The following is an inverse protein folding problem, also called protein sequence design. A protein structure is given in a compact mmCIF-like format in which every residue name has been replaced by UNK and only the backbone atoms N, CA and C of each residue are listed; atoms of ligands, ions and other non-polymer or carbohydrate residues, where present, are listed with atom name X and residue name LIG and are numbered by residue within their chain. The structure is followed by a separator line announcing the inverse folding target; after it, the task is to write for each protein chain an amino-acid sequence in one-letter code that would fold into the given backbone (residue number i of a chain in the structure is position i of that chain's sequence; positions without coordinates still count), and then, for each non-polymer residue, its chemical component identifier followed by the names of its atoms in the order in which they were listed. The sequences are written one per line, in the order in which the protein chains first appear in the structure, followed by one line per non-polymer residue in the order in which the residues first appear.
data_IF_879793465542
#
_entry.id   IF_879793465542
#
_cell.length_a   1.000
_cell.length_b   1.000
_cell.length_c   1.000
_cell.angle_alpha   90.00
_cell.angle_beta   90.00
_cell.angle_gamma   90.00
#
_symmetry.space_group_name_H-M   'P 1'
#
loop_
_entity.id
_entity.type
_entity.pdbx_description
1 polymer ?
#
# COMPACT_ATOMS: atom_id res chain seq x y z
N UNK A 1 -13.45 6.79 17.07
CA UNK A 1 -13.33 7.48 15.87
C UNK A 1 -13.32 8.67 15.88
N UNK A 2 -14.30 9.33 16.38
CA UNK A 2 -14.37 10.86 16.40
C UNK A 2 -13.46 11.66 17.28
N UNK A 3 -13.48 11.19 18.73
CA UNK A 3 -12.37 11.29 19.19
C UNK A 3 -11.03 11.41 18.80
N UNK A 4 -10.42 10.56 18.54
CA UNK A 4 -9.19 10.60 17.56
C UNK A 4 -9.01 11.81 16.33
N UNK A 5 -10.55 12.10 15.64
CA UNK A 5 -10.53 12.66 14.41
C UNK A 5 -10.79 14.25 15.27
N UNK A 6 -10.80 14.95 16.40
CA UNK A 6 -11.29 15.84 16.75
C UNK A 6 -10.09 15.79 17.99
N UNK A 7 -9.17 15.92 18.31
CA UNK A 7 -8.24 16.03 19.77
C UNK A 7 -8.82 16.91 20.66
N UNK A 8 -8.59 17.06 21.58
CA UNK A 8 -8.76 17.07 22.99
C UNK A 8 -10.78 17.15 23.26
N UNK A 9 -11.52 16.52 22.18
CA UNK A 9 -12.76 16.51 22.74
C UNK A 9 -13.04 14.92 23.09
N UNK A 10 -13.83 15.38 23.93
CA UNK A 10 -14.28 14.07 25.24
C UNK A 10 -15.85 13.97 24.76
N UNK A 11 -15.99 12.84 24.76
CA UNK A 11 -17.51 11.94 23.54
C UNK A 11 -18.04 11.13 25.24
N UNK A 12 -18.84 11.21 26.37
CA UNK A 12 -19.90 10.59 27.19
C UNK A 12 -20.74 10.11 26.78
N UNK A 13 -21.03 8.39 26.25
CA UNK A 13 -21.70 7.78 26.00
C UNK A 13 -22.77 7.03 27.15
N UNK A 14 -24.01 7.17 27.51
CA UNK A 14 -24.69 6.72 28.43
C UNK A 14 -25.77 5.58 27.75
N UNK A 15 -25.38 4.36 27.99
CA UNK A 15 -26.77 3.32 27.57
C UNK A 15 -27.62 3.46 28.87
N UNK A 16 -28.64 4.10 28.93
CA UNK A 16 -29.22 3.93 29.86
C UNK A 16 -30.34 2.90 30.31
N UNK A 17 -30.76 1.89 29.01
CA UNK A 17 -30.70 0.31 29.13
C UNK A 17 -30.30 -0.80 29.44
N UNK A 18 -28.66 -0.37 29.32
CA UNK A 18 -28.06 -1.52 30.29
C UNK A 18 -27.00 -0.77 31.18
N UNK A 19 -27.43 0.72 31.88
CA UNK A 19 -26.74 1.12 33.05
C UNK A 19 -25.06 0.99 32.70
N UNK A 20 -24.40 1.43 30.99
CA UNK A 20 -23.35 1.42 30.99
C UNK A 20 -22.99 3.02 30.45
N UNK A 21 -21.97 3.64 30.93
CA UNK A 21 -21.10 4.69 30.86
C UNK A 21 -20.03 4.76 29.99
N UNK A 22 -19.45 4.86 28.94
CA UNK A 22 -18.21 5.17 28.37
C UNK A 22 -18.41 6.43 27.85
N UNK A 23 -16.56 6.81 28.35
CA UNK A 23 -15.69 8.02 28.38
C UNK A 23 -15.20 7.89 27.09
N UNK A 24 -14.68 8.64 26.21
CA UNK A 24 -14.06 8.22 24.94
C UNK A 24 -13.23 9.67 24.48
N UNK A 25 -11.86 9.92 24.98
CA UNK A 25 -10.99 11.09 25.19
C UNK A 25 -9.71 9.83 24.44
N UNK A 26 -9.49 10.77 23.73
CA UNK A 26 -8.03 10.14 23.15
C UNK A 26 -7.02 11.30 23.06
N UNK A 27 -6.00 11.30 23.27
CA UNK A 27 -4.62 12.34 23.24
C UNK A 27 -3.84 11.90 21.70
N UNK A 28 -3.16 12.52 21.10
CA UNK A 28 -2.45 12.48 20.22
C UNK A 28 -3.12 12.45 18.46
N UNK A 29 -4.48 12.65 18.41
CA UNK A 29 -4.97 13.13 17.35
C UNK A 29 -5.54 11.49 16.33
N UNK A 30 -4.75 12.21 15.05
CA UNK A 30 -4.69 11.09 14.24
C UNK A 30 -3.68 9.95 14.24
N UNK A 31 -2.65 10.58 14.92
CA UNK A 31 -1.25 9.58 14.88
C UNK A 31 -1.55 8.85 16.27
N UNK A 32 -2.13 9.29 17.54
CA UNK A 32 -2.82 8.60 18.35
C UNK A 32 -4.00 7.39 17.98
N UNK A 33 -4.71 7.38 17.12
CA UNK A 33 -5.24 6.39 16.53
C UNK A 33 -4.51 5.60 15.58
N UNK A 34 -3.54 5.88 14.70
CA UNK A 34 -2.74 4.70 14.21
C UNK A 34 -2.35 3.80 15.33
N UNK A 35 -1.94 4.73 16.27
CA UNK A 35 -1.02 3.78 17.67
C UNK A 35 -2.35 3.05 17.91
N UNK A 36 -3.64 3.64 18.23
CA UNK A 36 -4.47 2.86 18.63
C UNK A 36 -5.04 1.54 18.02
N UNK A 37 -4.48 1.65 16.56
CA UNK A 37 -4.90 0.36 15.41
C UNK A 37 -4.17 -0.39 15.48
N UNK A 38 -2.51 -0.34 16.00
CA UNK A 38 -1.73 -0.85 15.90
C UNK A 38 -1.13 -1.61 17.48
N UNK A 39 -1.34 -1.62 18.58
CA UNK A 39 -1.77 -1.62 19.81
C UNK A 39 -1.11 -2.82 19.86
N UNK A 40 -2.05 -4.00 19.13
CA UNK A 40 -1.86 -5.60 18.75
C UNK A 40 -1.33 -5.83 17.89
N UNK A 41 -0.13 -5.17 17.03
CA UNK A 41 0.79 -5.99 16.23
C UNK A 41 1.77 -5.34 16.41
N UNK A 42 3.21 -5.72 15.56
CA UNK A 42 4.31 -5.62 15.99
C UNK A 42 4.72 -4.09 15.24
N UNK A 43 5.05 -3.06 15.36
CA UNK A 43 5.52 -2.06 14.59
C UNK A 43 6.91 -2.55 14.33
N UNK A 44 7.33 -2.24 12.85
CA UNK A 44 8.73 -2.09 12.58
C UNK A 44 9.61 -0.71 12.59
N UNK A 45 8.70 0.04 13.19
CA UNK A 45 9.70 1.49 13.31
C UNK A 45 8.89 2.09 14.38
N UNK A 46 9.59 3.10 15.04
CA UNK A 46 9.24 3.41 15.74
C UNK A 46 8.58 4.71 16.12
N UNK A 47 9.04 5.60 14.61
CA UNK A 47 8.19 7.00 14.74
C UNK A 47 7.25 6.75 13.96
N UNK A 48 6.12 7.31 14.29
CA UNK A 48 4.80 7.41 13.72
C UNK A 48 5.22 8.18 12.72
N UNK A 49 5.38 8.32 11.24
CA UNK A 49 4.78 9.38 10.01
C UNK A 49 3.61 10.41 10.39
N UNK A 50 3.89 11.57 10.77
CA UNK A 50 2.58 12.46 10.97
C UNK A 50 2.82 13.90 10.25
N UNK A 51 1.99 14.49 9.49
CA UNK A 51 1.53 15.48 9.56
C UNK A 51 0.64 16.34 9.00
N UNK A 52 0.40 17.31 9.42
CA UNK A 52 -1.26 18.53 9.40
C UNK A 52 -0.80 19.76 9.02
N UNK A 53 -1.61 19.47 7.73
CA UNK A 53 -1.06 21.06 6.86
C UNK A 53 -2.01 21.43 6.37
N UNK A 54 -2.23 23.02 6.08
CA UNK A 54 -3.59 23.73 5.62
C UNK A 54 -2.81 24.16 4.41
N UNK A 55 -3.56 23.73 3.17
CA UNK A 55 -3.28 23.96 1.57
C UNK A 55 -4.35 25.23 1.06
N UNK A 56 -4.24 26.53 0.62
CA UNK A 56 -5.12 27.17 0.02
C UNK A 56 -5.58 26.66 -1.23
N UNK A 57 -6.54 26.07 -1.81
CA UNK A 57 -6.66 25.67 -3.11
C UNK A 57 -6.59 27.09 -4.17
N UNK A 58 -7.61 27.69 -3.51
CA UNK A 58 -8.41 29.45 -3.89
C UNK A 58 -8.32 30.16 -2.94
N UNK A 59 -8.66 31.47 -3.40
CA UNK A 59 -8.52 32.42 -2.31
C UNK A 59 -9.58 32.79 -1.18
N UNK A 60 -10.53 31.79 -0.95
CA UNK A 60 -11.38 31.34 0.11
C UNK A 60 -12.01 30.14 0.18
N UNK A 61 -11.11 29.35 -0.20
CA UNK A 61 -10.85 27.68 -0.23
C UNK A 61 -9.70 26.54 0.65
N UNK A 62 -9.18 26.64 1.85
CA UNK A 62 -9.16 25.63 2.45
C UNK A 62 -9.14 24.39 2.89
N UNK A 63 -7.51 23.71 2.33
CA UNK A 63 -7.97 22.11 2.56
C UNK A 63 -6.93 21.65 3.90
N UNK A 64 -7.55 21.43 5.01
CA UNK A 64 -6.63 20.91 5.82
C UNK A 64 -6.32 19.11 5.71
N UNK A 65 -5.03 18.80 6.03
CA UNK A 65 -4.98 17.33 5.39
C UNK A 65 -4.36 16.85 6.54
N UNK A 66 -4.89 16.20 7.22
CA UNK A 66 -3.90 15.26 8.41
C UNK A 66 -4.01 13.93 7.92
N UNK A 67 -2.74 13.52 7.57
CA UNK A 67 -2.34 12.06 7.97
C UNK A 67 -1.05 11.26 8.83
N UNK A 68 -1.20 10.12 9.34
CA UNK A 68 -0.65 9.08 9.75
C UNK A 68 -0.60 7.97 9.30
N UNK A 69 0.72 7.62 9.44
CA UNK A 69 1.15 6.44 8.74
C UNK A 69 1.79 5.63 9.51
N UNK A 70 2.06 4.23 9.96
CA UNK A 70 3.00 3.33 10.51
C UNK A 70 2.92 1.87 10.01
N UNK A 71 4.15 1.56 9.30
CA UNK A 71 4.35 -0.30 8.84
C UNK A 71 4.66 -1.09 10.14
N UNK A 72 4.00 -2.01 10.33
CA UNK A 72 3.71 -3.02 10.75
C UNK A 72 4.21 -4.75 10.11
N UNK A 73 4.71 -5.66 10.86
CA UNK A 73 4.88 -6.86 10.19
C UNK A 73 3.70 -7.72 9.18
N UNK A 74 3.20 -6.98 9.20
CA UNK A 74 1.99 -7.69 9.21
C UNK A 74 1.64 -7.59 7.07
N UNK A 75 0.94 -8.39 6.39
CA UNK A 75 0.71 -8.33 5.17
C UNK A 75 -0.10 -7.39 4.72
N UNK A 76 -1.27 -6.81 5.33
CA UNK A 76 -2.55 -6.41 5.12
C UNK A 76 -2.09 -4.90 5.44
N UNK A 77 -2.98 -3.87 4.62
CA UNK A 77 -3.17 -2.68 4.06
C UNK A 77 -4.56 -2.85 5.08
N UNK A 78 -4.27 -1.48 6.53
CA UNK A 78 -5.36 -0.76 7.07
C UNK A 78 -5.36 0.39 6.75
N UNK A 79 -6.25 1.21 5.85
CA UNK A 79 -6.39 2.36 5.45
C UNK A 79 -7.91 2.57 5.96
N UNK A 80 -7.74 3.64 6.88
CA UNK A 80 -8.83 4.91 6.98
C UNK A 80 -9.23 6.40 6.19
N UNK A 81 -9.90 6.38 5.58
CA UNK A 81 -10.15 8.08 5.16
C UNK A 81 -11.12 8.73 5.70
N UNK A 82 -11.13 9.63 6.11
CA UNK A 82 -12.03 10.94 6.59
C UNK A 82 -12.45 12.39 5.66
N UNK A 83 -13.55 12.51 5.82
CA UNK A 83 -13.65 14.08 4.81
C UNK A 83 -14.74 14.48 5.76
N UNK A 84 -14.13 15.88 6.38
CA UNK A 84 -14.94 16.09 7.62
C UNK A 84 -15.82 15.83 8.80
N UNK A 85 -14.81 14.42 9.10
CA UNK A 85 -14.97 13.29 10.01
C UNK A 85 -16.04 12.27 9.65
N UNK A 86 -16.65 12.22 8.15
CA UNK A 86 -17.32 11.20 7.58
C UNK A 86 -16.40 10.20 7.31
N UNK A 87 -16.51 8.79 7.17
CA UNK A 87 -15.59 7.97 7.01
C UNK A 87 -16.13 7.72 5.29
N UNK A 88 -15.03 7.26 4.74
CA UNK A 88 -15.14 6.81 2.83
C UNK A 88 -14.61 5.76 2.95
N UNK A 89 -15.34 5.04 2.84
CA UNK A 89 -15.48 3.08 2.72
C UNK A 89 -14.49 2.76 1.60
N UNK A 90 -15.28 3.61 0.73
CA UNK A 90 -14.68 3.22 -0.94
C UNK A 90 -13.33 4.22 -1.55
N UNK A 91 -12.85 4.89 -0.21
CA UNK A 91 -12.00 6.17 -0.91
C UNK A 91 -12.80 7.31 -1.81
N UNK A 92 -11.47 7.65 -2.54
CA UNK A 92 -11.95 8.87 -3.19
C UNK A 92 -10.43 9.36 -3.51
N UNK A 93 -11.14 10.60 -4.08
CA UNK A 93 -9.76 11.56 -4.51
C UNK A 93 -8.22 12.02 -3.76
N UNK A 94 -9.13 11.82 -2.15
CA UNK A 94 -7.79 12.01 -1.79
C UNK A 94 -7.42 10.67 -1.33
N UNK A 95 -7.93 9.97 -1.39
CA UNK A 95 -7.29 8.55 -1.10
C UNK A 95 -5.83 8.42 -2.22
N UNK A 96 -6.39 8.33 -3.43
CA UNK A 96 -5.90 8.59 -4.72
C UNK A 96 -4.58 9.77 -4.67
N UNK A 97 -4.91 10.73 -4.16
CA UNK A 97 -3.85 11.96 -3.81
C UNK A 97 -2.47 11.32 -3.51
N UNK A 98 -3.22 10.47 -2.35
CA UNK A 98 -2.03 10.14 -1.04
C UNK A 98 -1.49 8.85 -1.33
N UNK A 99 -2.09 8.24 -2.11
CA UNK A 99 -1.47 6.79 -3.22
C UNK A 99 -0.56 6.95 -3.68
N UNK A 100 -0.66 8.08 -4.91
CA UNK A 100 0.46 8.89 -5.94
C UNK A 100 1.23 9.62 -5.36
N UNK A 101 1.07 9.98 -4.55
CA UNK A 101 2.21 11.20 -3.77
C UNK A 101 3.44 9.52 -3.21
N UNK A 102 2.67 9.22 -2.08
CA UNK A 102 3.31 7.98 -1.41
C UNK A 102 4.12 6.90 -2.29
N UNK A 103 3.34 6.54 -3.47
CA UNK A 103 4.23 5.67 -4.33
C UNK A 103 5.46 5.79 -4.94
N UNK A 104 5.41 7.80 -5.61
CA UNK A 104 6.38 8.43 -5.90
C UNK A 104 7.41 8.73 -5.14
N UNK A 105 7.16 9.10 -3.96
CA UNK A 105 8.22 9.65 -3.36
C UNK A 105 9.10 8.34 -2.79
N UNK A 106 8.63 7.06 -2.17
CA UNK A 106 9.37 6.46 -1.81
C UNK A 106 10.34 5.33 -2.97
N UNK A 107 9.15 5.32 -4.24
CA UNK A 107 9.99 4.63 -5.20
C UNK A 107 11.99 5.46 -5.44
N UNK A 108 11.41 7.15 -5.72
CA UNK A 108 12.53 8.08 -6.28
C UNK A 108 13.55 8.06 -4.65
N UNK A 109 13.00 7.73 -3.50
CA UNK A 109 13.71 7.24 -2.45
C UNK A 109 14.72 6.21 -2.56
N UNK A 110 14.36 4.96 -3.44
CA UNK A 110 14.78 3.83 -3.15
C UNK A 110 15.80 3.56 -4.18
N UNK A 111 15.26 4.51 -5.24
CA UNK A 111 15.94 4.71 -6.77
C UNK A 111 17.37 5.13 -6.15
N UNK A 112 17.28 6.47 -5.34
CA UNK A 112 18.15 7.15 -5.04
C UNK A 112 19.42 6.42 -4.23
N UNK A 113 19.04 5.58 -3.32
CA UNK A 113 19.61 5.02 -2.29
C UNK A 113 20.05 3.63 -3.30
N UNK A 114 21.27 3.12 -1.55
CA UNK A 114 22.04 1.73 -1.71
C UNK A 114 21.04 0.35 -2.34
N UNK A 115 20.00 1.12 -2.13
CA UNK A 115 19.02 -0.43 -2.29
C UNK A 115 18.72 -0.90 -4.23
N UNK A 116 18.65 0.39 -4.95
CA UNK A 116 18.85 0.49 -6.10
C UNK A 116 19.86 -0.54 -6.76
N UNK A 117 20.99 -0.15 -6.38
CA UNK A 117 22.13 -0.72 -6.89
C UNK A 117 22.65 -1.98 -6.73
N UNK A 118 21.89 -2.97 -5.55
CA UNK A 118 21.52 -4.12 -5.41
C UNK A 118 21.08 -4.88 -6.05
N UNK A 119 19.50 -4.66 -7.01
CA UNK A 119 18.47 -5.13 -7.31
C UNK A 119 17.75 -4.67 -8.07
N UNK A 120 17.52 -4.87 -9.57
CA UNK A 120 16.57 -4.00 -10.04
C UNK A 120 15.21 -4.70 -9.77
N UNK A 121 14.38 -4.33 -9.11
CA UNK A 121 12.59 -4.75 -8.73
C UNK A 121 12.23 -3.73 -9.28
N UNK A 122 10.67 -4.05 -9.61
CA UNK A 122 9.87 -2.99 -10.22
C UNK A 122 8.80 -3.10 -9.13
N UNK A 123 8.59 -2.04 -8.27
CA UNK A 123 7.84 -1.80 -7.28
C UNK A 123 6.41 -1.24 -7.59
N UNK A 124 5.44 -2.04 -6.95
CA UNK A 124 4.33 -1.80 -7.26
C UNK A 124 3.69 -0.67 -6.10
N UNK A 125 2.65 -0.08 -6.21
CA UNK A 125 1.88 0.41 -5.22
C UNK A 125 1.06 -0.52 -4.07
N UNK A 126 0.84 -1.52 -4.24
CA UNK A 126 0.68 -2.55 -3.04
C UNK A 126 1.96 -2.97 -2.54
N UNK A 127 3.07 -3.12 -3.28
CA UNK A 127 3.93 -3.57 -2.13
C UNK A 127 4.64 -2.44 -1.10
N UNK A 128 4.28 -1.44 -1.50
CA UNK A 128 4.75 0.25 -0.62
C UNK A 128 3.80 0.17 0.50
N UNK A 129 2.28 -0.56 0.41
CA UNK A 129 1.22 -0.54 1.08
C UNK A 129 1.16 -1.87 2.22
N UNK A 130 1.98 -2.99 1.85
CA UNK A 130 1.77 -4.06 2.72
C UNK A 130 2.41 -3.70 4.34
N UNK A 131 1.37 -4.53 5.21
CA UNK A 131 1.73 -3.93 6.13
C UNK A 131 0.99 -2.42 6.50
N UNK A 132 0.94 -1.79 5.98
CA UNK A 132 0.35 -0.52 6.16
C UNK A 132 -0.98 0.22 7.02
N UNK A 133 -0.71 0.57 8.44
CA UNK A 133 -1.58 1.88 8.51
C UNK A 133 -1.96 2.93 8.73
N UNK A 134 -2.72 3.49 7.76
CA UNK A 134 -2.46 4.68 7.54
C UNK A 134 -4.38 5.24 7.94
N UNK A 135 -3.83 6.42 8.78
CA UNK A 135 -5.18 7.39 8.67
C UNK A 135 -4.80 8.70 7.98
N UNK A 136 -6.16 8.70 7.12
CA UNK A 136 -5.88 10.30 6.25
C UNK A 136 -7.71 10.75 6.82
N UNK A 137 -7.51 12.50 7.28
CA UNK A 137 -8.61 13.12 7.32
C UNK A 137 -8.01 14.41 6.79
N UNK A 138 -9.66 14.96 5.87
CA UNK A 138 -9.27 15.92 5.47
C UNK A 138 -10.36 16.36 6.20
N UNK A 139 -10.23 18.17 6.12
CA UNK A 139 -11.35 18.94 6.52
C UNK A 139 -11.23 20.84 5.39
N UNK A 140 -12.51 20.38 4.40
CA UNK A 140 -12.67 21.03 3.51
C UNK A 140 -14.08 21.85 3.31
N UNK A 141 -13.94 23.06 2.65
CA UNK A 141 -15.96 22.95 2.44
C UNK A 141 -16.34 22.56 1.68
N UNK A 142 -17.88 22.31 1.33
CA UNK A 142 -18.22 21.85 0.81
C UNK A 142 -17.85 20.53 -0.17
N UNK A 143 -17.55 19.23 0.33
CA UNK A 143 -17.33 18.03 -0.47
C UNK A 143 -18.29 17.36 -0.93
N UNK A 144 -17.90 17.23 -2.25
CA UNK A 144 -18.51 16.51 -2.91
C UNK A 144 -18.39 14.96 -3.08
N UNK A 145 -19.63 14.34 -2.97
CA UNK A 145 -19.75 12.75 -3.11
C UNK A 145 -20.43 12.03 -4.19
N UNK A 146 -20.15 10.90 -4.28
CA UNK A 146 -21.08 10.04 -5.51
C UNK A 146 -21.97 9.90 -5.21
N UNK A 147 -22.63 9.71 -3.91
CA UNK A 147 -23.99 9.33 -3.13
C UNK A 147 -24.33 9.84 -2.13
N UNK A 148 -25.09 9.47 -1.41
CA UNK A 148 -26.03 10.22 -0.51
C UNK A 148 -25.03 9.56 1.11
N UNK A 149 -24.40 8.11 0.68
CA UNK A 149 -23.83 7.69 1.94
C UNK A 149 -22.58 8.17 1.78
N UNK A 150 -22.23 8.99 1.11
CA UNK A 150 -20.67 9.36 1.28
C UNK A 150 -19.54 8.57 1.17
N UNK A 151 -19.81 7.34 0.75
CA UNK A 151 -18.50 6.73 0.57
C UNK A 151 -17.55 6.58 -0.05
N UNK A 152 -17.40 7.47 -0.56
CA UNK A 152 -16.56 8.22 -1.93
C UNK A 152 -16.62 9.47 -2.35
N UNK A 153 -15.38 10.35 -1.97
CA UNK A 153 -15.03 11.25 -2.32
C UNK A 153 -15.04 12.13 -3.78
N UNK A 154 -15.76 12.71 -4.42
CA UNK A 154 -15.73 13.12 -5.53
C UNK A 154 -14.97 14.60 -5.85
N UNK A 155 -14.72 15.31 -4.94
CA UNK A 155 -14.22 16.46 -4.95
C UNK A 155 -12.75 16.47 -5.61
N UNK A 156 -12.31 17.08 -6.78
CA UNK A 156 -11.23 17.45 -7.83
C UNK A 156 -9.99 17.52 -7.31
N UNK A 157 -10.01 19.02 -6.38
CA UNK A 157 -9.44 19.48 -5.57
C UNK A 157 -8.50 19.51 -4.30
N UNK A 158 -9.49 17.57 -3.94
CA UNK A 158 -9.16 17.25 -2.75
C UNK A 158 -7.60 16.51 -3.19
N UNK A 159 -7.45 15.75 -4.25
CA UNK A 159 -6.18 14.90 -4.99
C UNK A 159 -4.97 16.13 -4.78
N UNK A 160 -4.94 17.06 -5.92
CA UNK A 160 -3.44 17.48 -5.79
C UNK A 160 -3.19 18.28 -4.45
N UNK A 161 -4.52 19.04 -3.65
CA UNK A 161 -3.82 18.83 -1.90
C UNK A 161 -3.06 18.50 -1.37
N UNK A 162 -4.13 17.10 -0.98
CA UNK A 162 -3.20 15.71 0.01
C UNK A 162 -2.07 15.24 -0.96
N UNK A 163 -2.16 15.13 -2.67
CA UNK A 163 -0.65 15.09 -2.92
C UNK A 163 0.20 15.65 -3.10
N UNK A 164 0.01 16.99 -2.71
CA UNK A 164 1.08 18.44 -2.12
C UNK A 164 1.91 17.96 -0.97
N UNK A 165 0.74 17.49 -0.10
CA UNK A 165 1.12 17.75 1.47
C UNK A 165 1.98 16.29 1.55
N UNK A 166 1.69 15.26 1.30
CA UNK A 166 2.01 13.72 1.44
C UNK A 166 3.61 13.78 0.79
N UNK A 167 3.63 14.37 -0.39
CA UNK A 167 4.61 14.61 -1.00
C UNK A 167 5.80 15.52 -0.18
N UNK A 168 5.77 16.39 0.21
CA UNK A 168 6.40 17.20 1.21
C UNK A 168 6.78 16.09 2.18
N UNK A 169 5.69 16.78 3.22
CA UNK A 169 6.29 15.77 4.29
C UNK A 169 6.98 14.36 4.06
N UNK A 170 6.35 13.72 3.27
CA UNK A 170 7.15 12.24 3.23
C UNK A 170 8.81 12.26 3.22
N UNK A 171 9.11 13.32 2.12
CA UNK A 171 10.22 13.59 1.71
C UNK A 171 11.51 13.82 3.20
N UNK A 172 10.95 14.76 3.56
CA UNK A 172 11.34 15.09 4.85
C UNK A 172 11.58 14.03 5.77
N UNK A 173 10.41 13.01 6.20
CA UNK A 173 10.42 12.87 7.06
C UNK A 173 11.95 11.31 7.15
N UNK A 174 11.22 10.71 5.45
CA UNK A 174 12.35 9.71 5.31
C UNK A 174 13.88 10.25 5.33
N UNK A 175 13.97 11.58 4.90
CA UNK A 175 15.36 12.45 5.51
C UNK A 175 15.87 12.18 6.49
N UNK A 176 14.88 12.80 7.74
CA UNK A 176 15.17 13.20 9.17
C UNK A 176 15.59 11.78 9.78
N UNK A 177 14.79 10.77 9.60
CA UNK A 177 14.88 9.19 10.02
C UNK A 177 14.76 8.49 9.24
N UNK A 178 16.36 8.13 8.76
CA UNK A 178 17.23 7.39 8.08
C UNK A 178 17.25 5.87 8.11
N UNK A 179 16.79 5.27 9.95
CA UNK A 179 16.86 4.43 10.51
C UNK A 179 15.57 3.88 10.01
N UNK A 180 14.44 4.14 10.37
CA UNK A 180 12.76 4.12 10.21
C UNK A 180 12.84 3.76 8.45
N UNK A 181 13.32 4.94 7.56
CA UNK A 181 13.17 4.65 6.09
C UNK A 181 14.01 3.94 5.72
N UNK A 182 15.01 3.43 5.74
CA UNK A 182 15.72 1.92 5.54
C UNK A 182 14.83 0.72 6.30
N UNK A 183 14.44 0.85 7.25
CA UNK A 183 13.27 -0.68 7.49
C UNK A 183 12.24 -0.72 6.58
N UNK A 184 11.27 0.36 6.38
CA UNK A 184 10.48 0.18 5.16
C UNK A 184 10.66 0.35 4.38
N UNK A 185 11.98 0.35 3.76
CA UNK A 185 12.49 0.07 2.04
C UNK A 185 12.80 -1.49 1.92
N UNK A 186 13.05 -1.79 3.18
CA UNK A 186 13.64 -3.25 3.54
C UNK A 186 12.55 -3.94 3.41
N UNK A 187 11.30 -3.67 4.53
CA UNK A 187 10.14 -4.57 4.00
C UNK A 187 9.43 -4.19 2.78
N UNK A 188 9.72 -2.95 2.25
CA UNK A 188 8.69 -3.10 0.85
C UNK A 188 9.64 -3.30 -0.42
N UNK A 189 11.24 -3.90 -0.21
CA UNK A 189 11.78 -4.55 -1.10
C UNK A 189 11.25 -6.38 -0.99
N UNK A 190 11.25 -6.61 0.22
CA UNK A 190 10.73 -7.87 0.25
C UNK A 190 9.45 -8.33 0.31
N UNK A 191 8.85 -7.44 0.46
CA UNK A 191 7.17 -7.35 -0.36
C UNK A 191 7.21 -8.24 -1.95
N UNK A 192 8.15 -6.83 -2.55
CA UNK A 192 8.30 -7.05 -4.10
C UNK A 192 8.44 -8.26 -4.57
N UNK A 193 10.04 -8.74 -3.70
CA UNK A 193 10.47 -10.36 -4.27
C UNK A 193 9.42 -11.23 -3.82
N UNK A 194 8.95 -10.94 -2.74
CA UNK A 194 7.42 -12.33 -2.41
C UNK A 194 6.59 -12.54 -3.87
N UNK A 195 6.37 -11.18 -4.38
CA UNK A 195 5.72 -11.02 -5.65
C UNK A 195 5.71 -11.34 -6.57
N UNK A 196 7.30 -11.45 -6.90
CA UNK A 196 7.41 -11.55 -8.21
C UNK A 196 8.19 -13.26 -7.78
N UNK A 197 8.33 -13.54 -7.08
CA UNK A 197 8.72 -15.36 -6.31
C UNK A 197 7.19 -15.75 -6.99
N UNK A 198 6.41 -15.61 -6.16
CA UNK A 198 4.62 -16.02 -6.58
C UNK A 198 4.43 -16.04 -7.74
N UNK A 199 4.44 -14.72 -8.49
CA UNK A 199 4.26 -14.51 -9.98
C UNK A 199 5.31 -15.90 -10.63
N UNK A 200 6.97 -15.87 -10.62
CA UNK A 200 7.32 -16.72 -10.87
C UNK A 200 6.74 -18.15 -10.81
N UNK A 201 6.38 -18.66 -9.57
CA UNK A 201 6.21 -19.98 -9.63
C UNK A 201 4.74 -20.45 -10.12
N UNK A 202 3.70 -19.53 -10.24
CA UNK A 202 2.29 -19.61 -10.84
C UNK A 202 2.88 -19.53 -12.05
N UNK A 203 3.34 -19.03 -12.83
CA UNK A 203 3.67 -19.56 -14.69
C UNK A 203 4.32 -20.68 -14.72
N UNK A 204 5.31 -21.04 -13.97
CA UNK A 204 6.13 -22.21 -13.91
C UNK A 204 4.87 -23.38 -13.96
N UNK A 205 4.37 -23.35 -12.82
CA UNK A 205 2.76 -24.62 -12.45
C UNK A 205 2.02 -24.19 -13.80
N UNK A 206 1.77 -23.02 -13.84
CA UNK A 206 0.53 -22.68 -15.66
C UNK A 206 1.38 -23.30 -16.82
N UNK A 207 2.50 -23.32 -16.91
CA UNK A 207 3.80 -24.42 -17.94
C UNK A 207 3.44 -25.80 -17.88
N UNK A 208 3.83 -26.07 -16.48
CA UNK A 208 3.59 -27.37 -16.16
C UNK A 208 2.52 -28.49 -16.47
N UNK A 209 1.49 -27.55 -15.96
CA UNK A 209 -0.23 -27.70 -15.96
C UNK A 209 -0.83 -27.76 -17.45
N UNK A 210 -0.33 -26.81 -18.51
CA UNK A 210 -0.69 -27.48 -19.65
C UNK A 210 -0.16 -28.05 -20.65
N UNK A 211 1.43 -28.42 -20.26
CA UNK A 211 2.26 -29.71 -20.71
C UNK A 211 1.33 -31.05 -20.14
N UNK A 212 1.27 -31.18 -18.67
CA UNK A 212 0.71 -32.06 -18.20
C UNK A 212 -0.58 -32.66 -18.11
N UNK A 213 -1.48 -31.90 -18.48
CA UNK A 213 -2.80 -32.32 -18.98
C UNK A 213 -3.68 -32.29 -20.62
N UNK A 214 -2.88 -31.91 -21.29
CA UNK A 214 -2.99 -32.50 -22.38
C UNK A 214 -1.34 -33.23 -23.10
N UNK A 215 -1.08 -34.15 -22.00
CA UNK A 215 0.20 -35.00 -22.35
C UNK A 215 0.57 -34.48 -24.24
N UNK A 216 2.11 -33.81 -23.95
CA UNK A 216 2.88 -34.51 -25.38
C UNK A 216 2.49 -35.71 -25.06
N UNK A 217 2.38 -36.45 -26.30
CA UNK A 217 2.18 -37.99 -26.31
C UNK A 217 3.73 -38.44 -25.65
N UNK A 218 3.85 -39.38 -25.32
CA UNK A 218 5.30 -39.49 -24.42
C UNK A 218 6.48 -39.74 -25.15
N UNK A 219 6.19 -39.92 -26.88
CA UNK A 219 7.23 -39.24 -27.17
C UNK A 219 7.75 -38.08 -27.70
N UNK A 220 6.99 -37.15 -27.47
CA UNK A 220 7.51 -35.63 -27.26
C UNK A 220 8.27 -35.43 -25.71
N UNK A 221 9.40 -34.43 -26.21
CA UNK A 221 9.69 -33.18 -25.18
C UNK A 221 9.77 -32.13 -25.74
N UNK A 222 9.45 -31.10 -24.29
CA UNK A 222 9.81 -29.40 -24.85
C UNK A 222 11.38 -29.15 -24.09
N UNK A 223 11.43 -27.81 -24.85
CA UNK A 223 12.79 -27.36 -24.54
C UNK A 223 12.05 -26.13 -23.51
N UNK A 224 12.86 -26.25 -22.05
CA UNK A 224 13.33 -25.09 -21.47
C UNK A 224 13.20 -23.64 -21.38
N UNK A 225 13.73 -23.34 -22.98
CA UNK A 225 13.98 -21.69 -23.18
C UNK A 225 13.14 -21.42 -23.92
N UNK A 226 12.93 -20.11 -23.28
CA UNK A 226 12.12 -18.79 -23.94
C UNK A 226 12.01 -18.03 -25.15
N UNK A 227 13.31 -17.84 -25.52
CA UNK A 227 13.76 -17.64 -26.75
C UNK A 227 13.50 -18.34 -27.92
N UNK A 228 12.52 -18.30 -28.81
CA UNK A 228 12.45 -18.93 -29.37
C UNK A 228 13.43 -18.99 -30.77
N UNK A 229 14.36 -18.06 -31.00
CA UNK A 229 15.45 -18.34 -31.65
C UNK A 229 16.61 -18.77 -31.03
N UNK A 230 16.37 -19.15 -30.15
CA UNK A 230 17.51 -20.15 -29.25
C UNK A 230 17.28 -21.58 -28.99
N UNK A 231 15.89 -22.10 -29.88
CA UNK A 231 15.22 -23.39 -29.87
C UNK A 231 15.38 -23.73 -31.06
N UNK A 232 16.09 -25.08 -30.68
CA UNK A 232 15.88 -25.99 -31.96
C UNK A 232 14.80 -27.09 -31.70
N UNK A 233 14.67 -27.54 -32.92
CA UNK A 233 13.73 -28.86 -33.02
C UNK A 233 14.61 -30.11 -33.59
N UNK A 234 14.80 -31.19 -32.46
CA UNK A 234 14.92 -32.61 -33.04
C UNK A 234 14.48 -33.50 -33.34
N UNK A 235 14.00 -33.80 -34.58
CA UNK A 235 13.79 -35.63 -35.35
C UNK A 235 14.19 -36.54 -34.57
N UNK A 236 14.12 -37.27 -33.48
CA UNK A 236 14.71 -38.76 -33.86
C UNK A 236 13.87 -40.03 -33.94
N UNK A 237 14.42 -40.94 -34.59
CA UNK A 237 13.60 -42.49 -34.92
C UNK A 237 13.80 -43.12 -33.47
N UNK A 238 12.39 -43.36 -32.88
CA UNK A 238 12.83 -44.42 -31.74
C UNK A 238 13.17 -44.05 -30.18
N UNK A 239 12.41 -44.64 -29.31
CA UNK A 239 12.76 -44.19 -27.85
C UNK A 239 14.10 -44.09 -27.58
N UNK A 240 14.75 -44.98 -28.02
CA UNK A 240 16.34 -44.89 -27.84
C UNK A 240 17.01 -44.12 -28.27
N UNK A 241 17.15 -43.26 -29.16
CA UNK A 241 17.09 -41.94 -29.76
C UNK A 241 16.94 -40.59 -28.88
N UNK A 242 15.79 -40.49 -28.90
CA UNK A 242 15.01 -39.75 -27.91
C UNK A 242 15.46 -39.68 -26.34
N UNK A 243 15.73 -40.69 -26.11
CA UNK A 243 16.53 -40.65 -24.41
C UNK A 243 17.73 -40.08 -24.24
N UNK A 244 18.61 -40.13 -25.49
CA UNK A 244 19.93 -38.85 -25.75
C UNK A 244 19.79 -37.61 -25.88
N UNK A 245 18.57 -37.26 -26.38
CA UNK A 245 18.68 -36.23 -27.00
C UNK A 245 17.88 -35.73 -25.88
N UNK A 246 17.39 -35.87 -24.77
CA UNK A 246 16.97 -35.41 -23.83
C UNK A 246 17.91 -35.09 -22.16
N UNK A 247 19.09 -35.16 -22.45
CA UNK A 247 19.74 -35.28 -21.70
C UNK A 247 20.42 -33.94 -22.14
#
# INVERSE_FOLDING_TARGET
ELSFLNNGVKIHLADLRKGKDEVFQFAGGVSGFVDFINRDKTKIHDNCFYTNKTVTVNPEENINVEVAMQWTDGYTENFLAYTNNIPQKDGGTHVNGLRSAMTAVIKRYIEESEFAKKEKIDLTGEDIREGLTCVLSLKMPEPKFSSQTKDKLVSSEARPAVEQVVRTALESYLQENPKDARIICEKIMDAARAREAARKARETTRRKGLLGSAGLPGKLADCSERDRSLCEVFLVEGDSAGGSAKQ
#
